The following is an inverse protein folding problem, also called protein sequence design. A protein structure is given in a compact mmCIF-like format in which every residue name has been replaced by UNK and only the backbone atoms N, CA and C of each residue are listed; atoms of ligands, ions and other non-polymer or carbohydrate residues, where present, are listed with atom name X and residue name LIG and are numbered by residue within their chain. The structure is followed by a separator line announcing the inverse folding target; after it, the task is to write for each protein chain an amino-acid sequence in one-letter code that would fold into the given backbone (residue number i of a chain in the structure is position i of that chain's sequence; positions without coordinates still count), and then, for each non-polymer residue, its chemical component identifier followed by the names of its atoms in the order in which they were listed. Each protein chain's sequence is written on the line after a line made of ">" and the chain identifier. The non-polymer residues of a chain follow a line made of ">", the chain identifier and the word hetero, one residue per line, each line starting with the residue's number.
data_IF_464957070576
#
_entry.id   IF_464957070576
#
_cell.length_a   1.000
_cell.length_b   1.000
_cell.length_c   1.000
_cell.angle_alpha   90.00
_cell.angle_beta   90.00
_cell.angle_gamma   90.00
#
_symmetry.space_group_name_H-M   'P 1'
#
loop_
_entity.id
_entity.type
_entity.pdbx_description
1 polymer ?
#
# COMPACT_ATOMS: atom_id res chain seq x y z
N UNK A 1 -5.35 -18.23 -0.52
CA UNK A 1 -4.93 -19.62 -0.97
C UNK A 1 -4.00 -19.70 0.48
N UNK A 2 -4.51 -20.60 1.42
CA UNK A 2 -4.07 -21.26 2.45
C UNK A 2 -3.71 -22.59 2.47
N UNK A 3 -2.74 -22.78 2.32
CA UNK A 3 -3.02 -25.00 2.52
C UNK A 3 -3.13 -24.57 4.24
N UNK A 4 -4.14 -25.87 4.61
CA UNK A 4 -5.01 -26.21 5.90
C UNK A 4 -3.76 -25.54 7.12
N UNK A 5 -5.03 -25.64 8.11
CA UNK A 5 -3.74 -24.43 9.44
C UNK A 5 -3.55 -25.91 10.30
N UNK A 6 -3.97 -27.17 9.79
CA UNK A 6 -3.19 -28.23 11.27
C UNK A 6 -1.79 -28.24 10.55
N UNK A 7 -1.45 -28.57 8.87
CA UNK A 7 -0.61 -29.21 8.69
C UNK A 7 0.78 -28.11 8.56
N UNK A 8 0.40 -27.20 8.35
CA UNK A 8 1.40 -26.16 8.50
C UNK A 8 1.93 -25.42 9.81
N UNK A 9 0.87 -25.35 11.02
CA UNK A 9 1.14 -25.58 12.28
C UNK A 9 2.62 -26.46 12.84
N UNK A 10 2.16 -27.74 12.36
CA UNK A 10 3.40 -29.38 12.71
C UNK A 10 4.07 -28.96 12.19
N UNK A 11 4.44 -28.80 10.81
CA UNK A 11 5.41 -28.54 9.94
C UNK A 11 6.20 -27.42 10.21
N UNK A 12 5.61 -25.86 10.61
CA UNK A 12 6.30 -25.00 11.18
C UNK A 12 6.89 -25.29 12.84
N UNK A 13 6.58 -26.02 13.68
CA UNK A 13 7.18 -26.62 14.89
C UNK A 13 8.33 -27.33 15.00
N UNK A 14 8.27 -28.43 13.44
CA UNK A 14 9.16 -29.34 13.30
C UNK A 14 10.63 -28.45 12.62
N UNK A 15 9.76 -27.35 11.95
CA UNK A 15 10.95 -27.06 11.33
C UNK A 15 11.73 -25.88 12.23
N UNK A 16 10.94 -25.12 13.26
CA UNK A 16 11.41 -24.33 14.13
C UNK A 16 12.44 -25.33 15.21
N UNK A 17 11.76 -26.14 15.73
CA UNK A 17 12.60 -27.24 16.41
C UNK A 17 14.19 -27.86 15.96
N UNK A 18 14.07 -28.05 15.03
CA UNK A 18 15.18 -28.42 14.70
C UNK A 18 16.28 -27.80 13.86
N UNK A 19 15.54 -26.19 13.64
CA UNK A 19 16.44 -25.29 13.45
C UNK A 19 16.66 -24.78 15.10
N UNK A 20 16.35 -24.30 16.33
CA UNK A 20 16.69 -24.06 17.21
C UNK A 20 18.10 -25.34 17.61
N UNK A 21 17.44 -26.68 17.19
CA UNK A 21 19.05 -27.85 17.24
C UNK A 21 20.12 -27.59 16.56
N UNK A 22 20.10 -26.57 15.30
CA UNK A 22 21.35 -26.45 14.58
C UNK A 22 21.82 -24.83 15.01
N UNK A 23 20.95 -24.07 15.77
CA UNK A 23 21.65 -23.02 16.08
C UNK A 23 22.37 -22.92 17.31
N UNK A 24 23.06 -23.55 18.14
CA UNK A 24 24.05 -23.68 18.73
C UNK A 24 25.47 -23.98 18.77
N UNK A 25 25.74 -24.47 17.34
CA UNK A 25 26.98 -24.18 16.68
C UNK A 25 27.53 -22.66 15.73
N UNK A 26 26.53 -21.98 15.66
CA UNK A 26 26.76 -20.83 15.03
C UNK A 26 26.54 -19.25 15.75
N UNK A 27 27.45 -19.78 17.20
CA UNK A 27 27.29 -18.27 17.49
C UNK A 27 28.26 -17.33 17.19
N UNK A 28 28.80 -17.15 15.91
CA UNK A 28 29.66 -16.36 15.56
C UNK A 28 29.62 -15.75 13.97
N UNK A 29 28.33 -15.79 13.60
CA UNK A 29 27.81 -14.90 12.60
C UNK A 29 27.41 -13.78 13.00
N UNK A 30 28.28 -12.65 13.59
CA UNK A 30 28.13 -11.32 13.66
C UNK A 30 27.24 -10.95 12.35
N UNK A 31 25.70 -11.19 12.87
CA UNK A 31 25.37 -10.42 11.46
C UNK A 31 25.67 -8.93 11.59
N UNK A 32 26.10 -8.26 10.60
CA UNK A 32 26.96 -7.30 9.87
C UNK A 32 25.80 -6.15 10.00
N UNK A 33 24.29 -6.09 10.81
CA UNK A 33 23.57 -5.30 10.90
C UNK A 33 23.69 -3.77 11.36
N UNK A 34 24.41 -3.04 10.41
CA UNK A 34 24.68 -2.01 10.99
C UNK A 34 23.59 -1.25 11.66
N UNK A 35 23.50 -0.29 12.85
CA UNK A 35 22.69 0.24 13.81
C UNK A 35 22.13 0.93 12.69
N UNK A 36 20.72 0.97 12.35
CA UNK A 36 20.13 2.32 11.21
C UNK A 36 19.16 3.06 12.12
N UNK A 37 19.89 4.48 11.88
CA UNK A 37 19.37 5.63 12.54
C UNK A 37 18.00 5.61 11.43
N UNK A 38 17.12 5.60 12.37
CA UNK A 38 15.49 5.62 11.87
C UNK A 38 15.11 6.93 10.88
N UNK A 39 15.69 8.25 11.95
CA UNK A 39 15.52 9.28 10.91
C UNK A 39 16.39 9.45 10.08
N UNK A 40 17.37 9.16 9.38
CA UNK A 40 17.45 9.12 7.99
C UNK A 40 17.08 8.30 7.64
N UNK A 41 16.40 7.21 7.59
CA UNK A 41 15.64 6.24 6.79
C UNK A 41 13.91 7.30 6.42
N UNK A 42 13.55 7.69 7.84
CA UNK A 42 12.39 8.43 7.73
C UNK A 42 12.74 9.74 6.43
N UNK A 43 13.75 10.66 6.73
CA UNK A 43 14.31 11.19 5.53
C UNK A 43 14.24 10.83 4.43
N UNK A 44 14.89 9.80 4.23
CA UNK A 44 15.27 8.99 2.75
C UNK A 44 13.58 8.62 1.56
N UNK A 45 12.70 8.34 3.21
CA UNK A 45 11.42 7.87 2.62
C UNK A 45 10.77 8.84 2.40
N UNK A 46 10.83 9.86 2.96
CA UNK A 46 9.79 11.25 2.17
C UNK A 46 9.73 11.79 1.40
N UNK A 47 11.85 11.82 0.97
CA UNK A 47 12.10 12.68 -0.30
C UNK A 47 11.62 11.41 -1.69
N UNK A 48 11.71 10.02 -1.36
CA UNK A 48 11.22 9.04 -2.37
C UNK A 48 9.66 9.12 -2.49
N UNK A 49 8.94 9.09 -1.91
CA UNK A 49 7.16 9.48 -1.45
C UNK A 49 6.94 10.83 -2.35
N UNK A 50 7.64 11.95 -1.60
CA UNK A 50 7.78 12.83 -2.59
C UNK A 50 8.29 12.91 -4.21
N UNK A 51 8.67 12.02 -4.40
CA UNK A 51 9.14 11.98 -5.97
C UNK A 51 8.24 11.15 -6.83
N UNK A 52 7.54 9.99 -5.70
CA UNK A 52 6.64 9.01 -6.41
C UNK A 52 4.98 9.65 -6.60
N UNK A 53 4.96 11.06 -5.83
CA UNK A 53 3.66 11.42 -5.91
C UNK A 53 3.22 12.22 -7.04
N UNK A 54 4.74 13.05 -7.42
CA UNK A 54 5.03 13.88 -8.41
C UNK A 54 4.91 13.06 -9.59
N UNK A 55 5.99 11.93 -9.68
CA UNK A 55 5.82 11.39 -10.92
C UNK A 55 4.60 10.48 -11.47
N UNK A 56 2.90 10.10 -9.95
CA UNK A 56 2.30 10.07 -10.57
C UNK A 56 1.28 10.60 -11.20
N UNK A 57 1.53 11.97 -10.89
CA UNK A 57 0.66 13.05 -11.42
C UNK A 57 1.05 13.43 -12.29
N UNK A 58 2.59 13.39 -12.81
CA UNK A 58 3.25 13.90 -14.16
C UNK A 58 3.47 15.21 -14.08
N UNK A 59 3.90 15.66 -12.43
CA UNK A 59 4.04 16.93 -12.26
C UNK A 59 6.00 17.06 -11.99
N UNK A 60 6.77 18.13 -12.59
CA UNK A 60 8.12 18.23 -12.04
C UNK A 60 8.30 18.90 -10.71
N UNK A 61 7.60 19.70 -10.14
CA UNK A 61 7.43 20.63 -9.59
C UNK A 61 6.16 20.21 -8.14
N UNK A 62 5.74 21.04 -7.22
CA UNK A 62 4.73 20.94 -6.78
C UNK A 62 3.98 22.35 -7.60
N UNK A 63 3.14 22.27 -7.45
CA UNK A 63 2.03 23.22 -8.30
C UNK A 63 2.02 24.58 -7.06
N UNK A 64 1.97 25.68 -7.75
CA UNK A 64 1.71 27.08 -7.13
C UNK A 64 0.72 27.10 -6.17
N UNK A 65 1.39 27.25 -5.08
CA UNK A 65 -0.10 27.31 -3.49
C UNK A 65 -1.29 28.46 -4.29
N UNK A 66 -2.27 28.51 -5.03
CA UNK A 66 -3.26 29.18 -4.89
C UNK A 66 -3.65 28.84 -4.05
N UNK A 67 -4.46 30.22 -3.61
CA UNK A 67 -5.16 30.07 -2.00
C UNK A 67 -6.73 29.43 -2.55
N UNK A 68 -7.07 28.17 -2.56
CA UNK A 68 -8.53 27.67 -2.87
C UNK A 68 -9.15 28.13 -2.24
N UNK A 69 -10.56 27.50 -2.41
CA UNK A 69 -11.58 28.01 -1.87
C UNK A 69 -11.32 27.46 0.07
N UNK A 70 -11.50 28.71 0.76
CA UNK A 70 -11.71 28.26 2.25
C UNK A 70 -12.95 26.68 2.27
N UNK A 71 -13.29 26.82 1.63
CA UNK A 71 -13.97 25.37 1.74
C UNK A 71 -14.09 24.90 1.00
N UNK A 72 -14.02 23.33 0.74
CA UNK A 72 -13.92 22.09 -0.16
C UNK A 72 -15.59 22.10 -0.32
N UNK A 73 -15.87 21.60 -1.71
CA UNK A 73 -17.35 22.01 -2.26
C UNK A 73 -17.50 20.38 -1.77
N UNK A 74 -19.30 20.45 -1.25
CA UNK A 74 -19.59 19.01 -0.81
C UNK A 74 -19.52 18.06 -1.58
N UNK A 75 -19.97 18.17 -3.31
CA UNK A 75 -19.74 17.39 -4.21
C UNK A 75 -18.44 16.65 -4.31
N UNK A 76 -17.16 17.70 -4.16
CA UNK A 76 -15.55 16.93 -4.13
C UNK A 76 -15.03 15.95 -2.95
N UNK A 77 -16.16 16.45 -1.92
CA UNK A 77 -15.93 15.89 -0.66
C UNK A 77 -16.54 14.66 -0.88
N UNK A 78 -18.12 14.30 -1.30
CA UNK A 78 -18.48 13.33 -1.64
C UNK A 78 -18.30 12.09 -2.43
N UNK A 79 -17.14 12.95 -3.75
CA UNK A 79 -16.48 12.26 -4.82
C UNK A 79 -14.91 11.43 -4.18
N UNK A 80 -14.53 11.97 -3.49
CA UNK A 80 -13.41 11.85 -2.69
C UNK A 80 -13.95 10.57 -1.61
N UNK A 81 -14.92 10.35 -0.92
CA UNK A 81 -15.39 9.66 0.46
C UNK A 81 -15.91 8.22 -0.62
N UNK A 82 -16.61 8.67 -1.84
CA UNK A 82 -17.15 7.37 -2.47
C UNK A 82 -15.69 6.55 -3.01
N UNK A 83 -14.70 7.18 -3.82
CA UNK A 83 -13.73 6.84 -4.10
C UNK A 83 -12.87 6.06 -3.11
N UNK A 84 -12.73 6.68 -2.33
CA UNK A 84 -11.85 5.40 -1.17
C UNK A 84 -12.44 4.57 -0.42
N UNK A 85 -14.05 4.44 -0.05
CA UNK A 85 -14.59 3.46 0.16
C UNK A 85 -14.33 2.50 -1.06
N UNK A 86 -14.66 3.23 -2.17
CA UNK A 86 -14.78 1.81 -3.14
C UNK A 86 -13.29 0.98 -3.29
N UNK A 87 -12.12 1.88 -3.14
CA UNK A 87 -11.05 1.07 -3.09
C UNK A 87 -10.42 0.23 -2.01
N UNK A 88 -11.11 0.99 -1.11
CA UNK A 88 -10.94 0.07 0.33
C UNK A 88 -11.72 -1.65 -0.19
N UNK A 89 -13.28 -1.35 -0.48
CA UNK A 89 -13.32 -2.38 -0.90
C UNK A 89 -12.65 -3.54 -1.93
N UNK A 90 -12.18 -3.27 -3.23
CA UNK A 90 -11.55 -3.55 -4.13
C UNK A 90 -10.06 -4.03 -3.84
N UNK A 91 -9.34 -3.66 -2.41
CA UNK A 91 -8.23 -4.17 -1.67
C UNK A 91 -9.10 -5.08 -1.10
N UNK A 92 -9.70 -5.01 -0.35
CA UNK A 92 -10.25 -6.43 0.50
C UNK A 92 -10.80 -7.42 -0.48
N UNK A 93 -11.66 -7.26 -1.20
CA UNK A 93 -12.02 -8.52 -2.27
C UNK A 93 -10.88 -9.13 -3.17
N UNK A 94 -9.39 -8.25 -3.41
CA UNK A 94 -8.06 -8.96 -4.09
C UNK A 94 -7.44 -9.55 -2.82
N UNK A 95 -7.04 -9.08 -1.63
CA UNK A 95 -7.20 -10.27 -0.46
C UNK A 95 -7.43 -11.13 -0.15
N UNK A 96 -8.48 -10.85 -0.25
CA UNK A 96 -9.90 -12.58 0.00
C UNK A 96 -9.33 -13.97 -1.32
N UNK A 97 -9.17 -12.67 -2.41
CA UNK A 97 -8.94 -13.79 -3.83
C UNK A 97 -7.53 -14.04 -3.75
N UNK A 98 -6.40 -13.72 -3.10
CA UNK A 98 -5.18 -13.38 -2.91
C UNK A 98 -4.52 -13.83 -4.34
N UNK A 99 -5.41 -12.01 -4.91
CA UNK A 99 -5.00 -11.55 -6.21
C UNK A 99 -3.38 -10.71 -5.70
N UNK A 100 -2.47 -11.03 -6.84
CA UNK A 100 -1.61 -9.69 -6.96
C UNK A 100 -1.81 -8.70 -8.03
N UNK A 101 -2.35 -7.57 -7.98
CA UNK A 101 -2.18 -6.62 -9.09
C UNK A 101 -0.79 -6.35 -10.06
N UNK A 102 -1.30 -6.68 -11.25
CA UNK A 102 -0.32 -6.57 -12.32
C UNK A 102 -0.03 -4.83 -12.25
N UNK A 103 1.29 -4.59 -11.34
CA UNK A 103 1.84 -2.72 -11.26
C UNK A 103 1.58 -1.92 -12.71
N UNK A 104 1.32 -2.74 -14.00
CA UNK A 104 1.81 -2.03 -15.29
C UNK A 104 0.81 -1.53 -15.81
N UNK A 105 -0.52 -1.03 -15.64
CA UNK A 105 -1.61 -0.66 -16.35
C UNK A 105 -2.35 0.47 -15.58
N UNK A 106 -1.53 0.83 -14.52
CA UNK A 106 -1.65 1.81 -12.97
C UNK A 106 -0.71 3.01 -12.46
N UNK A 107 0.62 3.10 -12.94
CA UNK A 107 1.44 3.74 -12.64
C UNK A 107 1.06 5.29 -12.40
N UNK A 108 0.04 5.98 -13.31
CA UNK A 108 0.06 7.20 -13.14
C UNK A 108 -1.38 7.60 -13.02
N UNK A 109 -1.76 8.69 -11.92
CA UNK A 109 -2.61 8.95 -11.59
C UNK A 109 -4.18 8.94 -12.38
N UNK A 110 -5.06 8.86 -11.94
CA UNK A 110 -6.31 8.36 -12.86
C UNK A 110 -6.98 9.76 -12.50
N UNK A 111 -7.93 10.44 -13.08
CA UNK A 111 -8.86 11.99 -12.99
C UNK A 111 -10.29 10.65 -12.64
N UNK A 112 -10.93 11.02 -11.69
CA UNK A 112 -12.00 10.32 -11.02
C UNK A 112 -13.21 11.09 -11.30
N UNK A 113 -14.55 10.97 -12.25
CA UNK A 113 -15.61 11.11 -12.28
C UNK A 113 -16.57 10.06 -11.71
N UNK A 114 -17.83 11.15 -11.24
CA UNK A 114 -19.09 10.20 -11.09
C UNK A 114 -20.22 10.66 -12.00
N UNK A 115 -20.87 9.63 -12.43
CA UNK A 115 -21.75 9.72 -14.02
C UNK A 115 -23.12 9.84 -12.84
N UNK A 116 -23.89 10.42 -12.66
CA UNK A 116 -25.48 10.17 -12.09
C UNK A 116 -26.23 9.46 -13.29
N UNK A 117 -27.29 7.84 -12.90
CA UNK A 117 -27.73 7.51 -13.84
C UNK A 117 -29.06 7.94 -13.83
N UNK A 118 -29.69 8.96 -15.35
CA UNK A 118 -31.15 9.36 -15.08
C UNK A 118 -31.96 8.26 -15.26
N UNK A 119 -33.33 7.83 -14.36
CA UNK A 119 -34.22 6.96 -14.30
C UNK A 119 -34.66 6.95 -15.59
N UNK A 120 -35.08 5.99 -16.12
CA UNK A 120 -35.76 6.01 -17.53
C UNK A 120 -37.09 5.96 -17.67
N UNK A 121 -38.01 6.29 -16.42
CA UNK A 121 -39.45 6.42 -16.32
C UNK A 121 -39.91 7.50 -14.97
N UNK A 122 -40.75 8.28 -15.41
CA UNK A 122 -40.86 9.49 -14.09
C UNK A 122 -42.37 9.21 -14.26
#
# INVERSE_FOLDING_TARGET
>A
CQPGPMLVRVLAVMVVALGCALQGLCASSSSTCASMDMDVLKRRRIEAVRGQILSKLKLTSPPQQELGPGEVPQQVLALFNSTRDLLLQQQQQQEAACERESQEEGYYGKEVHKLDMMPLYA
#
